data_IF_421757835057
#
_entry.id   IF_421757835057
#
_cell.length_a   1.000
_cell.length_b   1.000
_cell.length_c   1.000
_cell.angle_alpha   90.00
_cell.angle_beta   90.00
_cell.angle_gamma   90.00
#
_symmetry.space_group_name_H-M   'P 1'
#
loop_
_entity.id
_entity.type
_entity.pdbx_description
1 polymer ?
#
# COMPACT_ATOMS: atom_id res chain seq x y z
N UNK A 1 3.95 22.67 15.10
CA UNK A 1 3.50 21.24 14.53
C UNK A 1 4.34 20.43 15.34
N UNK A 2 3.86 19.71 16.28
CA UNK A 2 4.41 18.61 16.81
C UNK A 2 4.67 17.12 16.08
N UNK A 3 6.24 17.31 15.81
CA UNK A 3 6.42 16.09 15.32
C UNK A 3 6.21 14.59 15.83
N UNK A 4 5.00 13.65 15.97
CA UNK A 4 5.06 12.74 16.95
C UNK A 4 6.21 11.99 16.97
N UNK A 5 6.85 12.11 18.23
CA UNK A 5 7.71 11.27 18.52
C UNK A 5 7.49 9.95 18.15
N UNK A 6 8.15 9.01 17.96
CA UNK A 6 7.96 7.53 17.59
C UNK A 6 7.62 6.90 18.86
N UNK A 7 7.14 5.83 18.85
CA UNK A 7 7.32 4.99 20.29
C UNK A 7 8.82 4.75 20.59
N UNK A 8 9.27 4.51 21.87
CA UNK A 8 10.44 4.12 22.38
C UNK A 8 10.78 2.93 21.78
N UNK A 9 12.11 2.63 21.46
CA UNK A 9 12.16 1.18 20.47
C UNK A 9 11.83 0.98 19.35
N UNK A 10 11.62 2.07 18.85
CA UNK A 10 11.46 1.72 17.16
C UNK A 10 12.42 2.26 16.40
N UNK A 11 12.37 2.37 14.50
CA UNK A 11 13.45 2.93 13.84
C UNK A 11 12.60 2.44 12.48
N UNK A 12 12.80 4.05 11.81
CA UNK A 12 12.05 4.04 10.63
C UNK A 12 13.14 3.05 9.51
N UNK A 13 12.41 1.87 8.65
CA UNK A 13 13.14 1.20 7.92
C UNK A 13 13.66 2.45 6.85
N UNK A 14 14.65 2.01 6.46
CA UNK A 14 15.56 2.88 5.23
C UNK A 14 15.24 2.55 3.74
N UNK A 15 14.50 1.35 3.64
CA UNK A 15 13.99 1.30 2.20
C UNK A 15 12.50 1.41 1.96
N UNK A 16 11.61 1.20 2.94
CA UNK A 16 9.92 1.28 2.87
C UNK A 16 9.62 2.44 3.47
N UNK A 17 9.84 2.96 4.85
CA UNK A 17 9.71 3.85 5.61
C UNK A 17 8.75 3.28 6.36
N UNK A 18 8.67 2.14 6.75
CA UNK A 18 7.86 1.34 7.67
C UNK A 18 7.99 1.70 9.25
N UNK A 19 7.56 1.52 10.06
CA UNK A 19 8.55 1.25 11.88
C UNK A 19 8.77 -0.33 11.56
N UNK A 20 9.60 -0.31 12.37
CA UNK A 20 10.54 -1.45 13.05
C UNK A 20 10.86 -1.35 14.42
N UNK A 21 10.02 -2.42 15.13
CA UNK A 21 10.44 -2.99 16.23
C UNK A 21 11.64 -2.67 16.91
N UNK A 22 12.42 -2.22 17.67
CA UNK A 22 14.09 -2.47 17.55
C UNK A 22 14.17 -3.28 19.18
N UNK A 23 14.68 -4.40 18.69
CA UNK A 23 14.78 -5.07 20.45
C UNK A 23 16.16 -4.47 20.78
N UNK A 24 16.13 -4.80 22.47
CA UNK A 24 16.76 -4.23 23.08
C UNK A 24 18.36 -4.33 22.84
N UNK A 25 18.88 -3.84 22.58
CA UNK A 25 20.49 -4.29 22.35
C UNK A 25 21.17 -4.25 20.86
N UNK A 26 19.59 -3.98 19.93
CA UNK A 26 19.97 -4.24 18.59
C UNK A 26 20.40 -3.20 17.69
N UNK A 27 21.95 -3.19 17.47
CA UNK A 27 22.60 -1.87 16.38
C UNK A 27 21.89 -2.08 15.22
N UNK A 28 21.35 -3.23 14.55
CA UNK A 28 20.62 -2.64 13.05
C UNK A 28 19.58 -4.02 13.60
N UNK A 29 17.65 -3.41 12.23
CA UNK A 29 17.33 -4.21 12.19
C UNK A 29 16.57 -4.49 11.23
N UNK A 30 16.01 -5.49 10.97
CA UNK A 30 15.97 -6.27 9.47
C UNK A 30 14.20 -6.05 9.21
N UNK A 31 13.86 -4.92 8.40
CA UNK A 31 12.59 -5.13 7.91
C UNK A 31 11.88 -6.10 7.20
N UNK A 32 10.59 -6.69 8.41
CA UNK A 32 10.09 -7.61 8.00
C UNK A 32 9.47 -7.48 6.41
N UNK A 33 9.25 -6.13 6.40
CA UNK A 33 8.19 -5.96 4.76
C UNK A 33 9.32 -5.83 3.85
N UNK A 34 10.44 -5.55 3.64
CA UNK A 34 11.37 -5.00 2.38
C UNK A 34 12.44 -5.41 3.19
N UNK A 35 12.68 -6.42 3.78
CA UNK A 35 14.11 -6.78 4.53
C UNK A 35 15.61 -5.64 4.17
N UNK A 36 15.17 -4.55 4.24
CA UNK A 36 16.27 -3.47 4.01
C UNK A 36 17.18 -3.77 5.63
N UNK A 37 18.09 -3.63 6.00
CA UNK A 37 18.77 -3.96 7.18
C UNK A 37 19.22 -2.26 7.65
N UNK A 38 18.44 -1.55 8.63
CA UNK A 38 18.41 -0.45 8.88
C UNK A 38 19.44 -0.34 10.40
N UNK A 39 20.09 0.61 10.16
CA UNK A 39 21.48 0.78 11.22
C UNK A 39 20.43 1.75 12.21
N UNK A 40 20.48 1.05 13.44
CA UNK A 40 19.53 1.69 14.99
C UNK A 40 20.32 2.55 15.47
N UNK A 41 20.23 3.89 15.31
CA UNK A 41 20.95 5.13 16.32
C UNK A 41 20.68 4.93 17.33
N UNK A 42 21.37 4.30 18.18
CA UNK A 42 21.27 4.73 19.37
C UNK A 42 21.71 6.54 20.30
N UNK A 43 20.36 7.16 20.44
CA UNK A 43 20.70 8.25 21.43
C UNK A 43 21.90 7.69 22.53
N UNK A 44 23.29 8.02 21.75
CA UNK A 44 24.46 7.61 23.48
C UNK A 44 24.54 8.91 23.74
N UNK A 45 24.63 9.46 24.39
CA UNK A 45 24.57 10.51 25.52
C UNK A 45 26.21 10.64 25.48
N UNK A 46 27.03 11.30 24.68
CA UNK A 46 28.30 11.62 24.41
C UNK A 46 28.86 12.66 23.20
N UNK A 47 29.42 13.50 24.33
CA UNK A 47 29.72 14.81 23.69
C UNK A 47 30.79 14.75 22.88
N UNK A 48 31.08 15.26 21.95
CA UNK A 48 32.24 15.07 20.99
C UNK A 48 31.55 15.77 19.27
N UNK A 49 31.76 17.16 19.37
CA UNK A 49 32.16 18.12 18.45
C UNK A 49 32.79 17.64 16.93
N UNK A 50 31.76 17.14 15.92
CA UNK A 50 32.79 16.31 14.92
C UNK A 50 31.99 16.44 13.26
N UNK A 51 32.29 17.29 12.79
CA UNK A 51 31.98 17.95 11.68
C UNK A 51 31.01 17.33 10.82
N UNK A 52 30.01 18.48 10.06
CA UNK A 52 28.85 17.96 9.27
C UNK A 52 28.96 17.44 7.52
N UNK A 53 30.18 16.99 7.34
CA UNK A 53 30.69 15.95 6.64
C UNK A 53 30.82 14.57 6.29
N UNK A 54 30.15 14.07 7.76
CA UNK A 54 30.13 12.38 7.78
C UNK A 54 28.93 11.99 7.59
N UNK A 55 27.55 12.85 7.31
CA UNK A 55 26.42 12.89 7.20
C UNK A 55 25.53 12.28 5.68
N UNK A 56 26.56 12.71 5.04
CA UNK A 56 26.27 12.74 3.15
C UNK A 56 27.15 11.28 2.91
N UNK A 57 28.62 10.70 3.54
CA UNK A 57 29.17 9.60 3.21
C UNK A 57 28.20 7.97 3.32
N UNK A 58 27.49 8.37 3.86
CA UNK A 58 26.30 7.50 3.91
C UNK A 58 25.38 7.06 4.00
N UNK A 59 25.16 7.75 2.86
CA UNK A 59 23.74 7.69 1.65
C UNK A 59 23.70 7.15 0.45
N UNK A 60 25.17 7.54 0.03
CA UNK A 60 25.68 6.55 -1.55
C UNK A 60 26.11 5.18 -0.93
N UNK A 61 26.50 4.53 -0.03
CA UNK A 61 26.96 3.15 0.04
C UNK A 61 25.84 2.29 0.36
N UNK A 62 24.61 2.46 1.17
CA UNK A 62 23.92 1.57 1.07
C UNK A 62 22.96 0.57 -0.07
N UNK A 63 23.23 0.70 -1.50
CA UNK A 63 22.72 0.53 -2.54
C UNK A 63 23.03 -0.44 -2.99
N UNK A 64 24.12 -1.15 -1.78
CA UNK A 64 24.50 -3.05 -2.70
C UNK A 64 23.36 -3.80 -2.75
N UNK A 65 23.00 -4.57 -3.93
CA UNK A 65 21.94 -5.19 -4.33
C UNK A 65 22.11 -6.84 -3.26
N UNK A 66 21.09 -6.66 -2.55
CA UNK A 66 20.97 -8.61 -1.75
C UNK A 66 21.94 -9.47 -2.74
N UNK A 67 21.89 -10.83 -1.97
CA UNK A 67 22.68 -11.76 -3.18
C UNK A 67 21.55 -12.56 -3.39
N UNK A 68 21.27 -13.00 -4.42
CA UNK A 68 20.22 -13.56 -4.95
C UNK A 68 19.88 -14.71 -3.87
N UNK A 69 18.39 -14.48 -3.93
CA UNK A 69 17.74 -15.72 -2.70
C UNK A 69 17.71 -16.70 -3.49
N UNK A 70 18.49 -18.29 -2.86
CA UNK A 70 18.32 -19.35 -3.42
C UNK A 70 16.54 -20.08 -3.02
N UNK A 71 15.86 -20.17 -4.05
CA UNK A 71 14.80 -20.47 -3.98
C UNK A 71 14.62 -22.11 -3.58
N UNK A 72 14.19 -22.02 -1.85
CA UNK A 72 13.86 -23.58 -1.35
C UNK A 72 13.22 -24.25 -2.36
N UNK A 73 13.41 -25.66 -2.54
CA UNK A 73 13.49 -26.47 -3.36
C UNK A 73 11.64 -26.78 -3.46
N UNK A 74 10.83 -26.55 -2.20
CA UNK A 74 9.23 -26.88 -1.55
C UNK A 74 8.87 -25.45 -2.33
N UNK A 75 9.14 -24.67 -2.78
CA UNK A 75 8.55 -23.48 -3.09
C UNK A 75 7.90 -23.53 -4.68
N UNK A 76 9.17 -23.96 -5.77
CA UNK A 76 8.94 -24.57 -6.99
C UNK A 76 7.63 -25.70 -7.02
N UNK A 77 7.27 -26.42 -6.30
CA UNK A 77 6.13 -26.97 -5.98
C UNK A 77 4.87 -26.37 -5.93
N UNK A 78 4.67 -25.63 -5.06
CA UNK A 78 3.42 -24.38 -5.11
C UNK A 78 3.38 -23.95 -6.17
N UNK A 79 4.54 -23.12 -6.46
CA UNK A 79 4.44 -22.11 -7.75
C UNK A 79 3.75 -23.38 -8.91
N UNK A 80 3.84 -24.36 -9.63
CA UNK A 80 3.09 -25.41 -10.32
C UNK A 80 1.42 -25.23 -10.05
N UNK A 81 1.18 -25.24 -9.35
CA UNK A 81 -0.14 -25.10 -8.94
C UNK A 81 -0.96 -23.79 -9.21
N UNK A 82 -0.49 -22.41 -9.16
CA UNK A 82 -0.86 -21.00 -9.33
C UNK A 82 -0.60 -20.79 -10.92
N UNK A 83 -1.58 -20.48 -11.40
CA UNK A 83 -1.66 -20.21 -13.00
C UNK A 83 -0.31 -19.54 -13.25
N UNK A 84 0.32 -19.80 -14.56
CA UNK A 84 1.30 -18.78 -14.49
C UNK A 84 0.83 -17.28 -15.44
N UNK A 85 1.93 -16.31 -14.69
CA UNK A 85 1.19 -14.65 -14.61
C UNK A 85 2.02 -14.50 -16.92
N UNK A 86 0.93 -14.73 -17.60
CA UNK A 86 1.41 -14.89 -18.58
C UNK A 86 0.70 -13.34 -19.67
N UNK A 87 -0.50 -12.67 -19.04
CA UNK A 87 -1.25 -11.91 -19.46
C UNK A 87 -0.62 -10.21 -19.25
N UNK A 88 -1.81 -9.47 -19.83
CA UNK A 88 -1.70 -8.06 -19.48
C UNK A 88 -2.16 -7.88 -18.31
N UNK A 89 -1.54 -6.45 -18.09
CA UNK A 89 -1.34 -6.46 -16.50
C UNK A 89 -2.22 -4.79 -16.40
N UNK A 90 -3.16 -4.99 -15.74
CA UNK A 90 -4.10 -3.95 -15.18
C UNK A 90 -3.99 -3.61 -13.71
N UNK A 91 -4.11 -1.90 -13.34
CA UNK A 91 -4.20 -1.65 -11.76
C UNK A 91 -5.63 -0.76 -11.57
N UNK A 92 -6.19 -0.84 -10.53
CA UNK A 92 -7.34 0.21 -9.98
C UNK A 92 -6.96 0.69 -8.39
N UNK A 93 -6.07 1.77 -8.21
CA UNK A 93 -5.99 2.44 -7.46
C UNK A 93 -6.45 3.78 -6.83
N UNK A 94 -7.57 3.62 -5.45
CA UNK A 94 -8.24 4.17 -4.73
C UNK A 94 -7.66 4.88 -3.82
N UNK A 95 -7.72 6.06 -3.43
CA UNK A 95 -7.21 7.04 -2.40
C UNK A 95 -8.45 7.65 -1.79
N UNK A 96 -9.14 7.51 -1.23
CA UNK A 96 -9.99 8.71 -0.26
C UNK A 96 -9.79 9.13 0.96
N UNK A 97 -9.65 10.51 1.27
CA UNK A 97 -8.99 11.22 2.14
C UNK A 97 -10.28 11.53 3.14
N UNK A 98 -11.83 11.68 2.52
CA UNK A 98 -12.69 12.25 3.25
C UNK A 98 -12.25 14.36 3.78
N UNK A 99 -11.90 14.58 2.98
CA UNK A 99 -11.57 16.01 3.38
C UNK A 99 -12.43 16.77 3.60
N UNK A 100 -12.50 17.39 4.57
CA UNK A 100 -13.17 18.53 5.59
C UNK A 100 -14.72 18.15 5.97
N UNK A 101 -14.39 16.44 5.90
CA UNK A 101 -15.66 15.77 7.01
C UNK A 101 -15.14 15.40 7.54
N UNK A 102 -16.37 14.56 9.08
CA UNK A 102 -16.00 14.24 10.40
C UNK A 102 -15.42 12.65 10.00
N UNK A 103 -15.12 12.37 8.71
CA UNK A 103 -14.30 10.90 8.43
C UNK A 103 -13.22 11.09 8.07
N UNK A 104 -12.59 12.63 8.18
CA UNK A 104 -11.22 12.35 7.31
C UNK A 104 -10.10 11.32 7.70
N UNK A 105 -9.52 10.64 6.73
CA UNK A 105 -8.59 9.49 6.64
C UNK A 105 -7.02 10.57 6.15
N UNK A 106 -5.82 10.50 6.65
CA UNK A 106 -4.47 11.20 6.23
C UNK A 106 -3.91 10.25 5.93
N UNK A 107 -3.32 10.27 4.72
CA UNK A 107 -2.00 9.18 4.01
C UNK A 107 -2.80 8.58 2.94
N UNK A 108 -4.09 8.38 2.58
CA UNK A 108 -4.63 7.75 1.20
C UNK A 108 -3.81 7.70 0.35
N UNK A 109 -3.53 8.99 0.01
CA UNK A 109 -3.15 9.59 -1.33
C UNK A 109 -1.78 9.04 -1.55
N UNK A 110 -0.79 8.98 0.31
CA UNK A 110 0.51 8.32 0.17
C UNK A 110 0.40 6.59 -0.12
N UNK A 111 -0.74 6.35 0.18
CA UNK A 111 -0.84 4.88 0.00
C UNK A 111 -0.94 4.30 -1.86
N UNK A 112 -1.68 5.05 -2.04
CA UNK A 112 -1.83 4.78 -4.00
C UNK A 112 -0.73 5.20 -4.12
N UNK A 113 -0.01 6.01 -4.15
CA UNK A 113 1.66 6.59 -4.68
C UNK A 113 2.65 4.93 -4.08
N UNK A 114 2.50 4.81 -2.76
CA UNK A 114 3.12 3.79 -2.77
C UNK A 114 2.82 2.89 -3.55
N UNK A 115 1.78 2.13 -3.60
CA UNK A 115 1.14 1.44 -4.25
C UNK A 115 1.40 1.44 -5.87
N UNK A 116 1.28 2.39 -6.63
CA UNK A 116 1.71 2.77 -7.95
C UNK A 116 2.86 2.58 -8.44
N UNK A 117 4.22 3.22 -7.07
CA UNK A 117 5.24 2.93 -7.35
C UNK A 117 5.90 1.37 -7.26
N UNK A 118 5.36 0.84 -6.33
CA UNK A 118 5.64 -0.92 -6.30
C UNK A 118 5.25 -1.69 -7.24
N UNK A 119 4.19 -1.41 -8.05
CA UNK A 119 3.39 -2.25 -9.06
C UNK A 119 4.29 -1.80 -10.36
N UNK A 120 4.60 -0.70 -10.47
CA UNK A 120 5.45 -0.21 -11.20
C UNK A 120 7.00 -1.06 -11.41
N UNK A 121 7.57 -0.48 -10.12
CA UNK A 121 9.20 -1.28 -10.38
C UNK A 121 9.54 -2.16 -9.66
N UNK A 122 8.34 -3.02 -9.05
CA UNK A 122 8.40 -4.53 -8.76
C UNK A 122 7.76 -5.48 -9.28
N UNK A 123 6.47 -5.42 -10.35
CA UNK A 123 5.65 -5.82 -10.56
C UNK A 123 5.55 -5.71 -11.86
N UNK A 124 5.98 -4.87 -12.73
CA UNK A 124 6.12 -4.22 -13.99
C UNK A 124 4.77 -3.88 -14.63
N UNK A 125 4.26 -3.43 -13.89
CA UNK A 125 2.81 -3.27 -14.20
C UNK A 125 3.03 -1.69 -15.41
N UNK A 126 3.05 -1.52 -16.71
CA UNK A 126 2.77 -0.47 -17.44
C UNK A 126 2.11 0.94 -16.65
N UNK A 127 2.57 1.94 -16.93
CA UNK A 127 1.83 3.20 -16.05
C UNK A 127 0.62 3.82 -16.58
N UNK A 128 0.68 3.44 -17.79
CA UNK A 128 -0.98 3.78 -18.71
C UNK A 128 -2.01 3.11 -18.26
N UNK A 129 -1.65 1.24 -17.66
CA UNK A 129 -2.22 0.28 -17.10
C UNK A 129 -2.70 0.72 -15.69
N UNK A 130 -2.27 1.42 -15.05
CA UNK A 130 -2.66 2.23 -13.56
C UNK A 130 -3.15 2.95 -13.46
N UNK A 131 -5.19 2.91 -13.48
CA UNK A 131 -6.09 4.01 -12.93
C UNK A 131 -5.97 4.28 -11.51
N UNK A 132 -5.49 5.44 -11.24
CA UNK A 132 -6.08 6.09 -9.98
C UNK A 132 -7.44 7.13 -9.99
N UNK A 133 -7.79 6.75 -8.65
CA UNK A 133 -8.73 7.82 -8.21
C UNK A 133 -8.43 8.15 -6.77
N UNK A 134 -8.51 9.42 -6.81
CA UNK A 134 -8.38 10.40 -5.69
C UNK A 134 -9.08 11.22 -5.60
N UNK A 135 -9.85 12.18 -4.71
CA UNK A 135 -10.59 13.63 -4.55
C UNK A 135 -9.36 14.57 -5.10
N UNK A 136 -7.98 14.51 -4.54
CA UNK A 136 -7.07 15.67 -5.29
C UNK A 136 -6.78 15.50 -6.66
N UNK A 137 -7.38 14.46 -7.35
CA UNK A 137 -6.79 14.86 -8.88
C UNK A 137 -7.22 15.88 -9.75
N UNK A 138 -8.23 16.34 -9.06
CA UNK A 138 -8.70 17.83 -9.94
C UNK A 138 -9.72 17.61 -11.02
N UNK A 139 -9.35 16.08 -11.89
CA UNK A 139 -10.42 16.01 -13.03
C UNK A 139 -11.68 14.93 -11.89
N UNK A 140 -12.55 15.37 -12.39
CA UNK A 140 -14.39 14.99 -11.98
C UNK A 140 -14.62 13.42 -12.39
N UNK A 141 -14.19 13.03 -13.42
CA UNK A 141 -13.48 11.46 -13.81
C UNK A 141 -12.97 10.56 -12.29
N UNK A 142 -11.83 11.22 -12.09
CA UNK A 142 -11.01 10.39 -11.25
C UNK A 142 -11.18 11.06 -9.58
N UNK A 143 -12.68 11.08 -9.47
CA UNK A 143 -12.81 11.77 -8.09
C UNK A 143 -13.48 10.09 -7.94
N UNK A 144 -13.18 9.65 -6.57
CA UNK A 144 -13.87 8.32 -6.35
C UNK A 144 -15.13 8.00 -5.86
N UNK A 145 -16.21 9.00 -6.05
CA UNK A 145 -17.67 8.85 -6.36
C UNK A 145 -17.80 7.29 -6.69
N UNK A 146 -19.12 7.54 -5.92
CA UNK A 146 -19.92 5.89 -6.19
C UNK A 146 -19.91 5.48 -7.96
N UNK A 147 -19.89 6.46 -8.78
CA UNK A 147 -20.43 6.04 -10.02
C UNK A 147 -18.82 5.65 -10.12
N UNK A 148 -18.12 6.69 -10.39
CA UNK A 148 -16.71 6.27 -10.69
C UNK A 148 -15.89 5.27 -10.51
N UNK A 149 -16.32 4.50 -8.97
CA UNK A 149 -15.62 4.01 -8.33
C UNK A 149 -16.44 2.18 -9.24
N UNK A 150 -17.60 2.04 -9.16
CA UNK A 150 -18.32 0.94 -10.28
C UNK A 150 -17.52 1.22 -11.76
N UNK A 151 -17.54 2.25 -12.06
CA UNK A 151 -17.25 2.15 -13.83
C UNK A 151 -16.06 1.63 -13.60
N UNK A 152 -14.68 2.06 -12.82
CA UNK A 152 -13.34 1.49 -12.74
C UNK A 152 -13.41 0.54 -12.56
N UNK A 153 -14.17 -0.30 -11.57
CA UNK A 153 -14.03 -1.65 -11.38
C UNK A 153 -14.68 -2.36 -12.82
N UNK A 154 -15.14 -2.09 -13.40
CA UNK A 154 -15.56 -2.72 -14.65
C UNK A 154 -14.95 -2.45 -15.39
N UNK A 155 -14.39 -1.43 -15.79
CA UNK A 155 -13.27 -1.26 -16.66
C UNK A 155 -11.78 -2.27 -16.27
N UNK A 156 -11.91 -2.15 -14.42
CA UNK A 156 -10.24 -3.12 -14.39
C UNK A 156 -10.75 -4.74 -14.85
N UNK A 157 -11.92 -5.43 -15.17
CA UNK A 157 -12.32 -6.41 -15.42
C UNK A 157 -12.46 -6.60 -16.51
N UNK A 158 -12.97 -5.59 -17.62
CA UNK A 158 -13.47 -5.85 -19.48
C UNK A 158 -12.66 -6.15 -19.75
N UNK A 159 -12.63 -7.48 -20.84
CA UNK A 159 -11.96 -7.94 -21.60
C UNK A 159 -10.62 -8.85 -20.97
N UNK A 160 -10.51 -8.98 -19.65
CA UNK A 160 -9.26 -9.95 -19.34
C UNK A 160 -10.04 -11.56 -19.43
N UNK A 161 -8.29 -11.58 -19.74
CA UNK A 161 -8.41 -13.37 -20.14
C UNK A 161 -7.01 -14.01 -18.99
N UNK A 162 -7.40 -15.66 -19.03
CA UNK A 162 -6.75 -16.10 -18.29
C UNK A 162 -4.98 -16.08 -18.28
N UNK A 163 -4.43 -15.63 -17.36
CA UNK A 163 -3.26 -15.09 -17.45
C UNK A 163 -2.64 -13.65 -17.07
N UNK A 164 -3.29 -12.70 -17.18
CA UNK A 164 -3.99 -10.93 -16.86
C UNK A 164 -3.49 -11.34 -15.44
N UNK A 165 -2.92 -10.34 -14.74
CA UNK A 165 -2.71 -9.35 -13.32
C UNK A 165 -3.95 -8.20 -13.24
N UNK A 166 -4.55 -8.54 -12.85
CA UNK A 166 -5.51 -7.13 -12.55
C UNK A 166 -4.97 -6.88 -10.78
N UNK A 167 -4.97 -5.96 -10.41
CA UNK A 167 -5.28 -5.37 -9.23
C UNK A 167 -5.71 -3.97 -8.69
N UNK A 168 -6.67 -4.55 -7.46
CA UNK A 168 -7.73 -3.60 -6.91
C UNK A 168 -6.91 -3.31 -5.58
N UNK A 169 -6.68 -1.96 -5.29
CA UNK A 169 -6.19 -1.16 -4.19
C UNK A 169 -6.83 -0.44 -3.21
N UNK A 170 -7.51 -0.12 -2.42
CA UNK A 170 -8.65 0.23 -1.59
C UNK A 170 -7.87 1.00 -0.82
N UNK A 171 -7.62 2.25 -0.55
CA UNK A 171 -7.39 2.94 0.88
C UNK A 171 -8.84 4.40 0.98
N UNK A 172 -9.45 3.94 1.98
CA UNK A 172 -10.46 4.50 2.75
C UNK A 172 -11.31 3.77 3.39
N UNK A 173 -12.23 3.91 4.43
CA UNK A 173 -13.10 3.83 5.03
C UNK A 173 -13.55 2.48 4.56
N UNK A 174 -14.07 1.44 5.16
CA UNK A 174 -15.31 0.30 5.03
C UNK A 174 -15.84 0.19 5.86
N UNK A 175 -17.25 -0.11 5.83
CA UNK A 175 -18.34 -0.28 6.61
C UNK A 175 -18.90 -1.74 6.74
N UNK A 176 -19.70 -1.70 8.03
CA UNK A 176 -20.63 -2.86 7.87
C UNK A 176 -21.66 -3.00 7.45
N UNK A 177 -22.85 -2.80 7.13
CA UNK A 177 -25.19 -3.04 6.96
C UNK A 177 -24.73 -4.48 7.09
N UNK A 178 -26.22 -4.34 7.91
CA UNK A 178 -27.06 -5.76 8.26
C UNK A 178 -27.24 -6.64 6.79
N UNK A 179 -26.79 -7.46 7.08
CA UNK A 179 -27.09 -8.70 6.02
C UNK A 179 -28.76 -9.03 5.67
N UNK A 180 -29.42 -9.04 4.87
CA UNK A 180 -31.14 -9.16 4.64
C UNK A 180 -31.25 -10.59 3.90
N UNK A 181 -30.41 -10.98 3.26
CA UNK A 181 -30.57 -12.32 2.41
C UNK A 181 -29.85 -13.46 2.72
N UNK A 182 -29.23 -13.45 4.22
CA UNK A 182 -28.42 -14.42 4.94
C UNK A 182 -27.27 -14.92 4.37
N UNK A 183 -26.62 -14.70 3.68
CA UNK A 183 -25.15 -15.21 2.97
C UNK A 183 -24.38 -15.01 3.68
N UNK A 184 -24.49 -14.08 4.77
CA UNK A 184 -23.23 -13.46 5.55
C UNK A 184 -23.54 -14.48 6.84
N UNK A 185 -22.26 -15.48 7.08
CA UNK A 185 -21.77 -15.90 8.45
C UNK A 185 -22.34 -14.86 9.77
N UNK A 186 -21.58 -14.14 9.87
CA UNK A 186 -21.77 -13.01 10.90
C UNK A 186 -23.17 -12.41 10.70
N UNK A 187 -24.30 -12.38 9.62
CA UNK A 187 -25.02 -11.27 9.29
C UNK A 187 -24.82 -10.36 9.08
N UNK A 188 -23.33 -9.79 8.42
CA UNK A 188 -23.06 -8.33 8.05
C UNK A 188 -22.57 -8.09 6.39
N UNK A 189 -22.91 -7.82 5.66
CA UNK A 189 -22.60 -7.13 4.35
C UNK A 189 -20.80 -6.13 4.74
N UNK A 190 -20.21 -6.60 3.89
CA UNK A 190 -19.01 -5.46 3.81
C UNK A 190 -19.45 -4.68 2.75
N UNK A 191 -18.69 -2.86 3.15
CA UNK A 191 -19.06 -2.27 2.26
C UNK A 191 -18.30 -1.03 2.36
N UNK A 192 -17.30 -1.18 0.67
CA UNK A 192 -16.62 0.34 0.52
C UNK A 192 -17.61 1.37 0.43
N UNK A 193 -16.85 2.80 1.25
CA UNK A 193 -17.49 3.84 1.28
C UNK A 193 -16.66 4.64 0.51
N UNK A 194 -17.63 5.12 -0.86
CA UNK A 194 -17.09 6.00 -1.72
C UNK A 194 -17.26 7.74 -0.86
N UNK A 195 -16.78 8.56 -1.53
CA UNK A 195 -16.47 9.96 -1.40
C UNK A 195 -17.83 10.51 -1.07
N UNK A 196 -18.91 10.21 -1.94
CA UNK A 196 -19.74 10.98 -1.76
C UNK A 196 -21.32 9.85 -1.18
N UNK A 197 -20.89 8.93 -0.57
CA UNK A 197 -21.23 7.95 0.50
C UNK A 197 -22.88 8.38 1.28
N UNK A 198 -22.76 9.52 1.31
CA UNK A 198 -23.76 10.42 2.56
C UNK A 198 -25.03 10.36 1.25
N UNK A 199 -24.67 10.44 0.18
CA UNK A 199 -25.50 11.25 -0.83
C UNK A 199 -25.84 9.58 -1.99
N UNK A 200 -25.09 9.10 -1.99
CA UNK A 200 -24.97 8.02 -3.03
C UNK A 200 -25.59 6.71 -2.55
N UNK A 201 -24.96 5.97 -1.48
CA UNK A 201 -24.86 4.68 -0.62
C UNK A 201 -23.48 4.76 -0.60
N UNK A 202 -22.71 3.50 -0.03
CA UNK A 202 -21.85 2.84 0.33
C UNK A 202 -21.83 1.71 -1.02
N UNK A 203 -20.89 0.80 -1.65
CA UNK A 203 -20.52 0.02 -2.76
C UNK A 203 -20.40 -1.51 -1.49
N UNK A 204 -21.54 -2.05 -1.53
CA UNK A 204 -21.57 -3.57 -1.02
C UNK A 204 -20.75 -4.58 -1.64
N UNK A 205 -20.38 -5.21 -1.19
CA UNK A 205 -19.31 -6.71 -1.86
C UNK A 205 -20.06 -7.39 -3.01
N UNK A 206 -21.43 -7.79 -2.78
CA UNK A 206 -22.44 -7.55 -3.36
C UNK A 206 -22.47 -7.37 -4.89
N UNK A 207 -22.61 -6.14 -5.11
CA UNK A 207 -22.46 -5.04 -5.75
C UNK A 207 -21.53 -5.43 -7.48
N UNK A 208 -20.03 -5.95 -6.64
CA UNK A 208 -18.94 -5.93 -7.13
C UNK A 208 -18.57 -7.44 -7.23
#
# INVERSE_FOLDING_TARGET
MASARPPRGTAWCGGCGAYLAVPPGARSVRCALCRAVTRVERRGHHGGHGGALGFIKGLISAFAPPPPLTPSAGAAAAASYYPRVSGKKRALLVGISYAATGYELKGTVNDVNCMSFLLRERFAFPADCILVLTQENGDPYRVPTRANLLAAMRWLVEGCSAGDSLVLHFSGHGVQKLDVDGDEADGYDEALCPVDFERAGVILDDEI
#
